data_IF_741672405343
#
_entry.id   IF_741672405343
#
_cell.length_a   1.000
_cell.length_b   1.000
_cell.length_c   1.000
_cell.angle_alpha   90.00
_cell.angle_beta   90.00
_cell.angle_gamma   90.00
#
_symmetry.space_group_name_H-M   'P 1'
#
loop_
_entity.id
_entity.type
_entity.pdbx_description
1 polymer ?
#
# COMPACT_ATOMS: atom_id res chain seq x y z
N UNK A 1 -11.77 23.86 32.27
CA UNK A 1 -11.92 23.68 30.50
C UNK A 1 -11.94 22.16 30.39
N UNK A 2 -13.40 21.56 29.34
CA UNK A 2 -14.10 20.54 28.91
C UNK A 2 -13.37 19.95 28.23
N UNK A 3 -12.26 18.85 28.49
CA UNK A 3 -11.75 18.26 27.81
C UNK A 3 -12.99 17.31 27.08
N UNK A 4 -12.90 17.57 25.82
CA UNK A 4 -13.92 17.02 24.48
C UNK A 4 -12.94 15.82 24.45
N UNK A 5 -13.34 14.68 25.46
CA UNK A 5 -13.60 12.96 25.18
C UNK A 5 -13.86 12.90 24.06
N UNK A 6 -13.79 12.81 22.48
CA UNK A 6 -13.65 12.39 21.73
C UNK A 6 -13.51 10.95 21.64
N UNK A 7 -14.15 10.18 23.14
CA UNK A 7 -14.21 8.80 22.47
C UNK A 7 -14.81 8.30 21.16
N UNK A 8 -14.06 8.32 20.36
CA UNK A 8 -13.97 7.22 19.37
C UNK A 8 -15.76 6.48 19.47
N UNK A 9 -16.83 6.54 19.14
CA UNK A 9 -17.57 5.12 19.26
C UNK A 9 -16.94 4.03 18.84
N UNK A 10 -16.92 2.86 19.21
CA UNK A 10 -16.18 1.93 18.75
C UNK A 10 -16.82 1.32 17.78
N UNK A 11 -16.68 1.53 16.79
CA UNK A 11 -17.06 1.05 15.46
C UNK A 11 -16.74 0.21 15.20
N UNK A 12 -17.68 -1.39 14.60
CA UNK A 12 -17.27 -2.16 14.22
C UNK A 12 -16.24 -2.55 13.40
N UNK A 13 -14.58 -3.13 13.84
CA UNK A 13 -13.67 -3.52 13.29
C UNK A 13 -13.56 -4.07 11.85
N UNK A 14 -15.30 -4.65 11.73
CA UNK A 14 -15.53 -5.25 10.15
C UNK A 14 -15.98 -3.96 9.13
N UNK A 15 -16.61 -3.18 9.95
CA UNK A 15 -16.69 -1.88 8.94
C UNK A 15 -15.52 -1.47 8.44
N UNK A 16 -14.72 -1.65 8.41
CA UNK A 16 -13.04 -1.28 7.64
C UNK A 16 -13.19 -1.84 6.55
N UNK A 17 -13.43 -3.35 6.62
CA UNK A 17 -13.28 -4.19 5.62
C UNK A 17 -13.89 -4.10 4.64
N UNK A 18 -14.91 -2.60 4.59
CA UNK A 18 -16.13 -2.97 3.52
C UNK A 18 -15.95 -1.30 2.87
N UNK A 19 -15.48 -0.76 3.73
CA UNK A 19 -14.51 0.82 3.08
C UNK A 19 -13.85 0.48 1.83
N UNK A 20 -13.75 1.29 0.29
CA UNK A 20 -13.16 1.01 -0.79
C UNK A 20 -13.16 2.05 -1.42
N UNK A 21 -11.87 2.56 -2.38
CA UNK A 21 -11.85 3.79 -3.01
C UNK A 21 -11.43 2.96 -4.15
N UNK A 22 -12.36 3.08 -5.30
CA UNK A 22 -11.59 2.63 -6.62
C UNK A 22 -10.84 3.39 -7.44
N UNK A 23 -10.42 4.69 -7.12
CA UNK A 23 -9.13 5.02 -7.56
C UNK A 23 -7.74 4.30 -6.82
N UNK A 24 -8.09 4.21 -5.52
CA UNK A 24 -6.54 3.91 -5.42
C UNK A 24 -6.68 1.87 -5.59
N UNK A 25 -5.28 1.20 -5.90
CA UNK A 25 -4.96 0.09 -6.05
C UNK A 25 -5.62 -0.68 -4.69
N UNK A 26 -5.49 -2.40 -4.69
CA UNK A 26 -5.66 -2.73 -4.35
C UNK A 26 -4.73 -2.66 -2.44
N UNK A 27 -3.64 -2.55 -3.02
CA UNK A 27 -2.25 -2.71 -2.00
C UNK A 27 -2.85 -1.29 -1.12
N UNK A 28 -2.69 -0.49 -2.00
CA UNK A 28 -3.00 1.11 -1.23
C UNK A 28 -4.35 0.80 -0.16
N UNK A 29 -5.50 0.43 -1.20
CA UNK A 29 -6.73 0.21 0.12
C UNK A 29 -6.53 -0.36 1.14
N UNK A 30 -5.76 -1.95 0.85
CA UNK A 30 -4.99 -2.27 2.39
C UNK A 30 -4.37 -2.18 3.16
N UNK A 31 -3.45 -1.26 2.53
CA UNK A 31 -2.53 -0.31 3.95
C UNK A 31 -3.23 0.78 4.86
N UNK A 32 -4.27 1.44 3.87
CA UNK A 32 -5.28 2.49 4.26
C UNK A 32 -5.74 2.14 5.57
N UNK A 33 -6.48 0.64 5.19
CA UNK A 33 -7.43 -0.15 5.84
C UNK A 33 -6.33 -0.87 7.42
N UNK A 34 -5.63 -1.26 6.99
CA UNK A 34 -4.55 -1.68 8.03
C UNK A 34 -4.20 -0.19 9.09
N UNK A 35 -3.84 0.55 8.46
CA UNK A 35 -3.77 1.98 9.28
C UNK A 35 -5.23 2.28 9.87
N UNK A 36 -6.40 2.59 9.30
CA UNK A 36 -7.73 2.71 9.92
C UNK A 36 -7.44 1.51 11.31
N UNK A 37 -7.45 0.69 11.36
CA UNK A 37 -7.22 -0.42 12.57
C UNK A 37 -6.53 -0.37 13.44
N UNK A 38 -5.15 -0.10 12.94
CA UNK A 38 -3.96 0.43 13.90
C UNK A 38 -4.97 1.56 14.75
N UNK A 39 -4.73 2.75 14.04
CA UNK A 39 -5.42 3.94 14.87
C UNK A 39 -6.57 3.49 16.03
N UNK A 40 -7.45 2.70 15.45
CA UNK A 40 -8.91 2.03 16.58
C UNK A 40 -8.01 1.07 17.85
N UNK A 41 -6.93 0.42 17.33
CA UNK A 41 -6.46 -0.02 18.42
C UNK A 41 -5.72 0.95 19.32
N UNK A 42 -4.70 1.98 18.73
CA UNK A 42 -4.02 3.12 19.55
C UNK A 42 -5.17 3.80 20.33
N UNK A 43 -6.42 4.24 19.95
CA UNK A 43 -7.31 4.95 20.58
C UNK A 43 -7.92 4.38 21.64
N UNK A 44 -7.47 2.86 21.94
CA UNK A 44 -8.32 2.06 22.96
C UNK A 44 -7.33 1.75 24.14
N UNK A 45 -5.54 2.20 23.67
CA UNK A 45 -4.62 2.24 24.93
C UNK A 45 -4.63 3.23 25.09
N UNK A 46 -4.58 4.39 24.55
CA UNK A 46 -3.90 5.86 24.68
C UNK A 46 -5.60 6.67 24.89
N UNK A 47 -4.87 8.00 25.94
CA UNK A 47 -6.05 8.37 26.36
C UNK A 47 -5.56 9.89 26.29
N UNK A 48 -4.91 10.54 25.82
CA UNK A 48 -4.22 11.59 25.64
C UNK A 48 -3.48 11.94 24.54
N UNK A 49 -3.06 13.38 23.73
CA UNK A 49 -2.34 13.53 23.27
C UNK A 49 -3.11 12.88 21.77
N UNK A 50 -4.25 12.27 21.14
CA UNK A 50 -4.06 11.79 20.25
C UNK A 50 -5.22 12.73 18.87
N UNK A 51 -5.26 14.12 18.95
CA UNK A 51 -5.96 14.88 18.09
C UNK A 51 -5.80 14.76 16.79
N UNK A 52 -4.25 15.15 16.19
CA UNK A 52 -3.83 14.65 15.19
C UNK A 52 -3.81 13.05 14.36
N UNK A 53 -3.77 12.16 15.32
CA UNK A 53 -4.20 11.17 15.34
C UNK A 53 -5.73 10.69 14.79
N UNK A 54 -6.55 11.07 15.68
CA UNK A 54 -7.87 11.43 15.23
C UNK A 54 -8.48 11.82 13.75
N UNK A 55 -7.84 13.03 13.44
CA UNK A 55 -7.56 13.75 12.31
C UNK A 55 -7.99 12.90 10.95
N UNK A 56 -6.39 12.81 11.16
CA UNK A 56 -5.60 11.66 10.24
C UNK A 56 -6.70 10.09 10.24
N UNK A 57 -7.22 10.02 10.97
CA UNK A 57 -8.59 8.35 10.74
C UNK A 57 -9.76 9.07 9.95
N UNK A 58 -10.27 10.17 10.23
CA UNK A 58 -10.92 10.77 9.55
C UNK A 58 -10.93 10.85 8.46
N UNK A 59 -10.12 11.62 8.12
CA UNK A 59 -9.41 11.85 6.72
C UNK A 59 -9.22 10.35 5.87
N UNK A 60 -8.22 9.46 6.53
CA UNK A 60 -8.14 8.18 5.65
C UNK A 60 -9.44 7.71 5.56
N UNK A 61 -10.38 7.17 6.52
CA UNK A 61 -11.83 7.22 6.71
C UNK A 61 -12.97 7.74 4.90
N UNK A 62 -12.69 9.16 5.05
CA UNK A 62 -12.90 9.91 4.00
C UNK A 62 -12.74 9.68 2.84
N UNK A 63 -11.29 9.10 2.42
CA UNK A 63 -10.97 8.61 1.35
C UNK A 63 -11.09 7.41 0.86
N UNK A 64 -11.27 6.64 1.46
CA UNK A 64 -11.78 5.30 1.62
C UNK A 64 -13.50 4.97 1.27
N UNK A 65 -14.21 6.40 1.75
CA UNK A 65 -15.40 5.95 1.14
C UNK A 65 -16.19 6.84 0.04
N UNK A 66 -14.68 7.68 -0.33
CA UNK A 66 -14.73 8.57 -1.53
C UNK A 66 -15.45 9.58 -1.35
N UNK A 67 -15.57 10.56 -0.38
CA UNK A 67 -15.87 11.29 0.64
C UNK A 67 -14.88 12.62 -0.23
N UNK A 68 -13.64 12.24 -0.59
CA UNK A 68 -12.83 12.83 -1.04
C UNK A 68 -12.27 12.40 -2.17
N UNK A 69 -12.36 13.74 -3.25
CA UNK A 69 -11.91 13.10 -4.26
C UNK A 69 -10.63 12.88 -4.68
N UNK A 70 -9.97 11.70 -5.45
CA UNK A 70 -8.41 11.89 -4.88
C UNK A 70 -7.80 11.95 -6.29
N UNK A 71 -7.33 13.22 -6.18
CA UNK A 71 -6.49 13.76 -7.53
C UNK A 71 -4.81 13.65 -6.54
N UNK A 72 -4.12 13.95 -7.93
CA UNK A 72 -2.08 14.09 -7.53
C UNK A 72 -2.01 14.66 -6.11
N UNK A 73 -2.90 15.55 -6.42
CA UNK A 73 -2.11 17.18 -5.31
C UNK A 73 -3.02 16.44 -3.86
N UNK A 74 -4.45 15.53 -3.76
CA UNK A 74 -4.29 14.55 -2.82
C UNK A 74 -4.01 13.86 -2.20
N UNK A 75 -3.12 13.13 -3.45
CA UNK A 75 -2.15 12.42 -3.09
C UNK A 75 -0.63 12.45 -2.69
N UNK A 76 -0.47 13.89 -2.65
CA UNK A 76 0.86 14.44 -2.32
C UNK A 76 -0.08 14.86 -0.74
N UNK A 77 -0.88 15.33 -0.77
CA UNK A 77 -1.57 15.82 0.66
C UNK A 77 -1.58 14.60 1.54
N UNK A 78 -1.86 13.71 1.18
CA UNK A 78 -1.68 12.25 2.39
C UNK A 78 -0.54 12.27 2.33
N UNK A 79 0.21 11.96 1.49
CA UNK A 79 1.73 11.47 1.77
C UNK A 79 2.60 12.65 2.83
N UNK A 80 1.94 13.80 2.75
CA UNK A 80 2.60 15.20 3.57
C UNK A 80 2.17 14.83 5.03
N UNK A 81 0.81 14.15 5.32
CA UNK A 81 0.53 14.15 6.65
C UNK A 81 0.56 12.70 7.31
N UNK A 82 0.98 11.68 6.34
CA UNK A 82 1.25 10.67 6.85
C UNK A 82 2.81 10.64 7.36
N UNK A 83 4.01 11.66 6.65
CA UNK A 83 4.93 12.34 6.83
C UNK A 83 4.84 13.38 8.48
N UNK A 84 4.40 13.76 8.32
CA UNK A 84 4.48 14.61 9.63
C UNK A 84 3.63 14.13 10.92
N UNK A 85 3.14 12.82 10.73
CA UNK A 85 2.81 11.97 11.80
C UNK A 85 3.82 10.94 12.34
N UNK A 86 4.78 10.65 11.12
CA UNK A 86 5.92 9.68 11.79
C UNK A 86 6.84 10.87 12.28
N UNK A 87 7.06 12.07 11.30
CA UNK A 87 8.27 12.73 12.24
C UNK A 87 8.09 13.07 13.77
N UNK A 88 6.21 13.58 13.88
CA UNK A 88 6.08 13.94 15.44
C UNK A 88 5.76 13.13 15.61
N UNK A 89 5.57 11.70 15.92
CA UNK A 89 4.98 10.81 16.39
C UNK A 89 5.49 10.56 17.80
N UNK A 90 6.98 10.61 18.19
CA UNK A 90 7.39 10.85 19.62
C UNK A 90 6.71 11.92 20.58
N UNK A 91 6.34 13.22 19.86
CA UNK A 91 5.59 14.12 20.44
C UNK A 91 4.08 13.57 21.13
N UNK A 92 3.58 13.08 20.76
CA UNK A 92 2.41 11.96 20.66
C UNK A 92 2.22 11.27 22.10
N UNK A 93 3.76 10.88 22.51
CA UNK A 93 3.57 9.93 23.74
C UNK A 93 3.05 8.93 23.94
N UNK A 94 2.52 8.08 22.83
CA UNK A 94 1.14 7.14 22.50
C UNK A 94 1.91 5.85 22.78
N UNK A 95 1.58 5.12 23.39
CA UNK A 95 1.81 3.35 23.34
C UNK A 95 1.43 2.47 22.34
N UNK A 96 2.36 2.10 21.44
CA UNK A 96 2.19 1.32 20.28
C UNK A 96 2.53 1.71 18.76
N UNK A 97 3.18 3.31 18.51
CA UNK A 97 3.89 4.33 17.65
C UNK A 97 4.31 3.14 16.52
N UNK A 98 5.23 2.15 17.54
CA UNK A 98 6.05 1.53 15.96
C UNK A 98 4.82 0.44 15.14
N UNK A 99 4.18 -0.01 15.37
CA UNK A 99 2.94 -0.36 14.72
C UNK A 99 2.34 0.67 13.44
N UNK A 100 1.99 1.74 13.93
CA UNK A 100 1.56 2.83 13.08
C UNK A 100 2.90 3.23 12.38
N UNK A 101 4.15 3.68 12.60
CA UNK A 101 5.11 3.80 11.65
C UNK A 101 5.40 2.51 10.67
N UNK A 102 5.69 1.81 10.87
CA UNK A 102 5.45 0.40 10.30
C UNK A 102 4.13 0.48 9.05
N UNK A 103 3.18 0.55 9.45
CA UNK A 103 1.77 0.97 8.41
C UNK A 103 2.16 2.31 7.24
N UNK A 104 2.12 2.92 8.23
CA UNK A 104 2.72 4.42 7.36
C UNK A 104 3.67 4.06 6.45
N UNK A 105 4.65 3.42 6.35
CA UNK A 105 5.99 3.86 5.53
C UNK A 105 5.43 2.55 4.57
N UNK A 106 5.02 1.64 4.69
CA UNK A 106 4.77 0.31 3.72
C UNK A 106 3.60 1.33 2.91
N UNK A 107 2.10 2.18 3.40
CA UNK A 107 1.65 3.11 2.87
C UNK A 107 2.31 4.51 1.96
N UNK A 108 3.25 4.82 2.56
CA UNK A 108 3.91 5.60 1.70
C UNK A 108 4.58 5.13 0.93
N UNK A 109 5.22 3.68 0.49
CA UNK A 109 5.61 3.45 -0.52
C UNK A 109 4.69 2.92 -1.49
N UNK A 110 3.32 3.02 -0.86
CA UNK A 110 2.32 2.48 -1.74
C UNK A 110 1.61 3.87 -2.86
N UNK A 111 1.83 4.67 -2.00
CA UNK A 111 1.45 6.30 -2.46
C UNK A 111 1.98 6.66 -3.11
N UNK A 112 3.56 6.09 -3.36
CA UNK A 112 4.56 6.81 -4.32
C UNK A 112 4.13 6.37 -5.88
N UNK A 113 4.21 5.05 -5.63
CA UNK A 113 3.69 4.48 -6.69
C UNK A 113 2.15 4.67 -7.41
N UNK A 114 1.35 5.55 -6.39
CA UNK A 114 0.32 6.00 -7.22
C UNK A 114 0.22 7.45 -7.74
N UNK A 115 1.33 7.98 -7.31
CA UNK A 115 1.74 9.57 -7.45
C UNK A 115 2.46 9.15 -8.72
N UNK A 116 3.82 8.03 -9.16
CA UNK A 116 3.61 8.09 -10.18
C UNK A 116 2.67 7.74 -11.28
N UNK A 117 1.83 6.88 -11.33
CA UNK A 117 0.69 6.13 -11.70
C UNK A 117 0.06 7.76 -12.59
N UNK A 118 -0.31 8.60 -11.53
CA UNK A 118 -0.94 9.54 -11.82
C UNK A 118 -0.07 10.70 -12.36
N UNK A 119 1.19 10.99 -12.52
CA UNK A 119 1.80 11.56 -12.92
C UNK A 119 2.01 11.23 -14.58
N UNK A 120 2.06 9.94 -14.68
CA UNK A 120 2.09 9.31 -16.04
C UNK A 120 0.58 9.18 -16.63
N UNK A 121 -0.52 9.27 -15.97
CA UNK A 121 -1.49 9.32 -17.10
C UNK A 121 -1.87 10.74 -17.18
N UNK A 122 -1.81 11.77 -16.49
CA UNK A 122 -1.21 13.16 -17.16
C UNK A 122 -0.40 13.34 -18.14
N UNK A 123 0.83 12.44 -18.39
CA UNK A 123 1.65 12.74 -19.57
C UNK A 123 1.57 11.61 -20.45
N UNK A 124 0.74 10.51 -20.54
CA UNK A 124 0.41 9.48 -21.18
C UNK A 124 -1.50 9.84 -21.96
N UNK A 125 -1.88 11.09 -21.74
CA UNK A 125 -2.75 12.11 -22.91
C UNK A 125 -1.62 12.37 -23.91
N UNK A 126 -0.44 12.09 -24.03
CA UNK A 126 0.37 12.18 -25.35
C UNK A 126 1.16 10.56 -26.08
N UNK A 127 0.90 9.80 -25.09
CA UNK A 127 1.42 8.51 -25.76
C UNK A 127 1.36 7.06 -25.31
N UNK A 128 0.69 6.38 -25.93
CA UNK A 128 0.41 4.97 -25.48
C UNK A 128 1.34 4.14 -25.17
N UNK A 129 2.53 4.22 -25.79
CA UNK A 129 3.30 3.82 -25.10
C UNK A 129 4.14 3.68 -23.41
N UNK A 130 4.05 4.70 -22.87
CA UNK A 130 4.12 5.05 -21.72
C UNK A 130 3.13 3.82 -20.34
N UNK A 131 1.93 3.72 -21.17
CA UNK A 131 0.64 2.99 -20.03
C UNK A 131 1.45 1.56 -19.84
N UNK A 132 1.42 1.05 -21.23
CA UNK A 132 2.39 -0.05 -21.33
C UNK A 132 3.86 -0.74 -20.37
N UNK A 133 4.26 0.30 -20.13
CA UNK A 133 5.81 0.66 -19.26
C UNK A 133 5.12 0.48 -17.92
N UNK A 134 4.38 1.54 -16.89
CA UNK A 134 3.77 1.44 -16.40
C UNK A 134 2.92 0.42 -15.70
N UNK A 135 2.02 -0.02 -16.88
CA UNK A 135 1.55 -1.48 -16.57
C UNK A 135 2.45 -2.51 -15.67
N UNK A 136 3.39 -2.42 -16.66
CA UNK A 136 4.20 -3.63 -16.39
C UNK A 136 5.47 -2.74 -14.70
N UNK A 137 5.36 -2.02 -14.57
CA UNK A 137 6.03 -1.65 -13.24
C UNK A 137 5.34 -2.06 -11.82
N UNK A 138 4.10 -1.74 -12.37
CA UNK A 138 2.91 -1.42 -11.47
C UNK A 138 2.45 -2.99 -11.10
N UNK A 139 2.59 -4.33 -12.11
CA UNK A 139 2.57 -5.50 -12.16
C UNK A 139 3.79 -6.48 -11.39
N UNK A 140 3.65 -5.99 -9.72
CA UNK A 140 4.03 -7.69 -8.84
C UNK A 140 4.87 -7.57 -8.29
N UNK A 141 4.93 -6.57 -6.86
CA UNK A 141 5.32 -7.98 -5.80
C UNK A 141 3.60 -8.41 -5.19
N UNK A 142 2.67 -8.64 -5.94
CA UNK A 142 1.92 -9.33 -5.78
C UNK A 142 1.78 -10.90 -5.69
N UNK A 143 2.55 -10.61 -7.08
CA UNK A 143 2.24 -12.28 -7.78
C UNK A 143 3.44 -12.92 -6.94
N UNK A 144 4.56 -12.30 -6.73
CA UNK A 144 5.30 -13.71 -6.48
C UNK A 144 4.83 -14.16 -4.76
N UNK A 145 4.30 -13.82 -4.04
CA UNK A 145 3.80 -13.81 -2.67
C UNK A 145 2.88 -15.20 -3.20
N UNK A 146 1.57 -14.68 -4.15
CA UNK A 146 1.12 -15.49 -4.18
C UNK A 146 1.07 -16.89 -5.21
N UNK A 147 1.80 -16.66 -5.75
CA UNK A 147 2.74 -17.89 -6.60
C UNK A 147 3.52 -18.51 -5.28
N UNK A 148 3.91 -18.04 -4.35
CA UNK A 148 4.82 -18.79 -3.43
C UNK A 148 4.20 -19.60 -2.72
N UNK A 149 2.62 -18.89 -1.72
CA UNK A 149 2.26 -19.43 -1.21
C UNK A 149 1.52 -20.41 -1.60
N UNK A 150 1.04 -20.44 -3.29
CA UNK A 150 0.35 -21.71 -4.06
C UNK A 150 1.75 -22.85 -4.13
N UNK A 151 3.13 -22.51 -3.75
CA UNK A 151 3.86 -23.50 -4.47
C UNK A 151 4.29 -24.24 -3.35
N UNK A 152 4.13 -23.48 -1.83
CA UNK A 152 4.20 -24.08 -0.26
C UNK A 152 2.97 -25.49 -0.33
N UNK A 153 2.34 -25.07 -1.17
CA UNK A 153 1.22 -26.34 -1.31
C UNK A 153 1.54 -27.19 -2.20
N UNK A 154 2.40 -27.10 -3.36
CA UNK A 154 2.21 -27.77 -3.99
C UNK A 154 3.83 -29.03 -4.05
N UNK A 155 3.63 -30.41 -4.84
CA UNK A 155 4.18 -31.61 -4.42
C UNK A 155 5.13 -31.86 -5.47
N UNK A 156 4.56 -31.12 -6.76
CA UNK A 156 5.14 -31.37 -8.46
C UNK A 156 6.05 -30.18 -8.63
N UNK A 157 6.96 -30.81 -8.81
CA UNK A 157 8.68 -29.89 -9.66
C UNK A 157 8.38 -29.32 -10.80
N UNK A 158 7.40 -29.98 -11.94
CA UNK A 158 7.10 -29.43 -13.17
C UNK A 158 6.08 -28.03 -12.97
N UNK A 159 5.17 -28.17 -11.95
CA UNK A 159 4.81 -26.81 -11.49
C UNK A 159 4.94 -25.96 -10.60
N UNK A 160 6.19 -26.15 -9.91
CA UNK A 160 7.35 -25.35 -9.39
C UNK A 160 8.32 -24.32 -10.29
N UNK A 161 8.45 -25.37 -11.34
CA UNK A 161 9.31 -24.77 -12.16
C UNK A 161 9.01 -23.81 -12.86
N UNK A 162 7.53 -23.96 -13.58
CA UNK A 162 6.78 -23.04 -14.71
C UNK A 162 6.54 -21.83 -13.36
N UNK A 163 6.42 -21.93 -12.72
CA UNK A 163 5.60 -21.02 -11.52
C UNK A 163 7.31 -20.39 -11.11
N UNK A 164 8.02 -20.20 -10.93
CA UNK A 164 9.40 -19.96 -10.38
C UNK A 164 9.60 -19.02 -12.02
N UNK A 165 9.58 -19.89 -13.31
CA UNK A 165 9.82 -19.21 -14.54
C UNK A 165 8.72 -18.20 -14.84
N UNK A 166 7.42 -17.96 -14.27
CA UNK A 166 6.74 -17.08 -14.22
C UNK A 166 6.95 -15.82 -13.45
N UNK A 167 7.16 -15.79 -11.95
CA UNK A 167 7.80 -14.99 -10.79
C UNK A 167 9.10 -14.73 -11.86
N UNK A 168 10.06 -15.06 -12.52
CA UNK A 168 11.45 -14.66 -13.10
C UNK A 168 11.20 -13.52 -13.89
N UNK A 169 10.22 -14.07 -15.25
CA UNK A 169 9.85 -13.18 -16.46
C UNK A 169 8.78 -11.80 -15.47
N UNK A 170 7.79 -11.71 -14.49
CA UNK A 170 7.05 -10.83 -13.86
C UNK A 170 8.34 -10.22 -13.24
N UNK A 171 9.18 -10.61 -12.70
CA UNK A 171 9.93 -9.54 -11.11
C UNK A 171 10.65 -8.97 -11.91
N UNK A 172 11.86 -10.02 -12.76
CA UNK A 172 13.01 -9.76 -13.30
C UNK A 172 13.38 -10.09 -14.17
N UNK A 173 13.04 -9.44 -15.29
CA UNK A 173 12.60 -9.79 -16.88
C UNK A 173 14.09 -9.43 -18.11
N UNK A 174 15.05 -8.55 -17.22
CA UNK A 174 16.28 -8.31 -17.97
C UNK A 174 17.07 -9.05 -16.88
N UNK A 175 17.02 -9.97 -15.77
CA UNK A 175 17.94 -10.80 -15.39
C UNK A 175 17.80 -12.38 -16.11
N UNK A 176 16.27 -12.41 -15.90
CA UNK A 176 15.72 -13.72 -16.64
C UNK A 176 15.89 -13.89 -18.06
N UNK A 177 15.95 -12.69 -19.18
CA UNK A 177 16.09 -12.52 -20.43
C UNK A 177 17.90 -13.13 -20.59
N UNK A 178 18.72 -12.55 -19.86
CA UNK A 178 19.83 -12.66 -19.60
C UNK A 178 20.51 -14.05 -19.31
N UNK A 179 19.86 -14.88 -18.23
CA UNK A 179 19.65 -16.26 -18.15
C UNK A 179 19.48 -17.13 -19.09
N UNK A 180 18.40 -17.02 -19.86
CA UNK A 180 18.09 -17.63 -20.81
C UNK A 180 18.88 -17.39 -21.83
N UNK A 181 19.39 -16.14 -22.15
CA UNK A 181 20.40 -16.45 -23.35
C UNK A 181 21.87 -17.02 -23.22
N UNK A 182 22.29 -17.08 -21.83
CA UNK A 182 23.08 -17.68 -21.26
C UNK A 182 23.24 -19.38 -21.39
N UNK A 183 22.01 -19.66 -21.23
CA UNK A 183 21.75 -20.98 -20.67
C UNK A 183 21.68 -21.78 -21.84
N UNK A 184 20.92 -21.56 -23.27
CA UNK A 184 21.29 -21.64 -24.62
C UNK A 184 22.79 -21.48 -25.00
N UNK A 185 23.71 -20.94 -24.54
CA UNK A 185 24.81 -20.87 -24.81
C UNK A 185 25.76 -22.23 -24.87
N UNK A 186 25.23 -22.96 -23.49
CA UNK A 186 26.17 -23.30 -22.31
C UNK A 186 25.66 -25.43 -22.69
N UNK A 187 24.68 -25.51 -23.47
CA UNK A 187 24.09 -26.52 -24.11
C UNK A 187 24.47 -26.68 -25.60
N UNK A 188 25.77 -26.37 -26.06
CA UNK A 188 26.57 -26.52 -27.16
C UNK A 188 28.12 -26.93 -27.20
#
# INVERSE_FOLDING_TARGET
>A
MAEKNKKLEILDIRDITKLNNTIFSKKTNHYLKKLLFNLRVIFRYNSTNLEDLIDLYYYIESLLNEDIDVTLDEIKLLIYRLTDTIVNIEEYDIHGETILTETIANLQQSLYMELERFKLALKSLEDQQWESIIDSQIMNTQIEFEILTKQLESKNINDIKLSIEKILQANYPYEYATYKSRKNYLDY
#
